data_IF_524590842977
#
_entry.id   IF_524590842977
#
_cell.length_a   1.000
_cell.length_b   1.000
_cell.length_c   1.000
_cell.angle_alpha   90.00
_cell.angle_beta   90.00
_cell.angle_gamma   90.00
#
_symmetry.space_group_name_H-M   'P 1'
#
loop_
_entity.id
_entity.type
_entity.pdbx_description
1 polymer ?
#
# COMPACT_ATOMS: atom_id res chain seq x y z
N UNK A 1 -4.48 5.89 -2.73
CA UNK A 1 -5.76 5.77 -1.55
C UNK A 1 -6.02 4.68 -2.35
N UNK A 2 -6.51 3.43 -0.76
CA UNK A 2 -7.44 2.09 -1.37
C UNK A 2 -9.12 2.66 -1.14
N UNK A 3 -9.66 2.90 0.22
CA UNK A 3 -10.72 3.07 0.51
C UNK A 3 -10.38 4.20 1.29
N UNK A 4 -12.22 4.64 1.74
CA UNK A 4 -11.99 6.09 3.12
C UNK A 4 -11.21 4.69 4.27
N UNK A 5 -10.80 6.16 5.44
CA UNK A 5 -9.94 5.10 6.53
C UNK A 5 -9.19 4.17 6.16
N UNK A 6 -8.72 3.43 4.65
CA UNK A 6 -8.14 2.35 4.07
C UNK A 6 -6.71 2.92 3.53
N UNK A 7 -5.54 2.15 4.10
CA UNK A 7 -4.67 3.23 3.91
C UNK A 7 -3.02 1.99 3.36
N UNK A 8 -2.80 1.91 2.41
CA UNK A 8 -1.73 1.28 2.24
C UNK A 8 0.05 1.56 1.89
N UNK A 9 1.01 1.02 2.10
CA UNK A 9 2.29 0.99 1.56
C UNK A 9 3.11 0.19 1.42
N UNK A 10 3.80 0.44 0.08
CA UNK A 10 4.32 -0.71 -0.16
C UNK A 10 6.01 -0.73 0.10
N UNK A 11 6.38 -1.62 0.91
CA UNK A 11 7.83 -1.96 1.70
C UNK A 11 8.66 -2.56 0.66
N UNK A 12 10.01 -2.64 0.53
CA UNK A 12 11.06 -3.42 -0.08
C UNK A 12 11.39 -4.19 0.24
N UNK A 13 11.30 -4.65 2.03
CA UNK A 13 11.90 -5.60 2.49
C UNK A 13 11.65 -5.48 3.82
N UNK A 14 11.61 -6.60 4.88
CA UNK A 14 11.55 -6.46 6.77
C UNK A 14 11.69 -5.04 7.50
N UNK A 15 13.42 -5.10 6.56
CA UNK A 15 14.14 -4.04 7.34
C UNK A 15 12.52 -2.64 7.85
N UNK A 16 12.61 -2.18 6.63
CA UNK A 16 11.91 -1.02 5.80
C UNK A 16 10.41 -1.15 7.02
N UNK A 17 10.49 -2.55 6.74
CA UNK A 17 8.36 -2.71 7.71
C UNK A 17 9.04 -2.50 9.05
N UNK A 18 9.85 -2.85 9.47
CA UNK A 18 10.35 -2.54 11.03
C UNK A 18 10.73 -1.30 11.42
N UNK A 19 11.10 -0.71 10.52
CA UNK A 19 11.53 1.09 10.74
C UNK A 19 10.43 1.49 10.48
N UNK A 20 9.65 1.57 9.37
CA UNK A 20 8.02 2.11 9.57
C UNK A 20 6.82 1.91 10.33
N UNK A 21 6.95 0.73 11.18
CA UNK A 21 6.26 -0.07 12.31
C UNK A 21 6.58 1.43 13.81
N UNK A 22 8.42 1.05 13.67
CA UNK A 22 8.65 2.34 14.91
C UNK A 22 8.53 3.34 14.25
N UNK A 23 8.46 4.42 13.35
CA UNK A 23 8.01 5.39 13.30
C UNK A 23 6.25 5.90 13.51
N UNK A 24 5.10 4.56 13.20
CA UNK A 24 3.85 4.69 13.33
C UNK A 24 3.46 4.44 14.94
N UNK A 25 4.36 4.19 15.55
CA UNK A 25 4.42 4.14 17.45
C UNK A 25 4.45 5.03 17.66
N UNK A 26 5.54 5.94 17.41
CA UNK A 26 6.38 6.70 17.98
C UNK A 26 5.42 8.06 17.78
N UNK A 27 4.35 8.06 16.47
CA UNK A 27 3.03 8.58 16.38
C UNK A 27 2.06 8.52 16.29
N UNK A 28 2.06 7.59 17.61
CA UNK A 28 0.65 6.64 17.37
C UNK A 28 -0.37 7.79 18.12
N UNK A 29 -1.43 8.24 17.71
CA UNK A 29 -2.99 9.45 18.28
C UNK A 29 -3.21 8.40 19.39
N UNK A 30 -3.76 9.31 20.21
CA UNK A 30 -4.06 8.39 21.64
C UNK A 30 -5.24 7.92 21.81
N UNK A 31 -6.29 8.47 19.84
CA UNK A 31 -7.66 8.55 20.51
C UNK A 31 -7.85 7.74 18.92
N UNK A 32 -9.27 6.72 19.05
CA UNK A 32 -9.19 6.02 17.85
C UNK A 32 -8.75 4.61 17.59
N UNK A 33 -9.12 3.94 16.91
CA UNK A 33 -8.61 2.59 16.81
C UNK A 33 -7.70 2.40 15.31
N UNK A 34 -6.90 2.20 15.02
CA UNK A 34 -5.78 2.05 14.16
C UNK A 34 -5.48 0.58 14.38
N UNK A 35 -5.47 -0.01 13.41
CA UNK A 35 -5.09 -1.78 13.09
C UNK A 35 -4.05 -1.82 12.05
N UNK A 36 -3.19 -2.48 12.10
CA UNK A 36 -2.25 -2.58 11.11
C UNK A 36 -1.62 -4.07 10.48
N UNK A 37 -1.79 -4.72 9.54
CA UNK A 37 -1.58 -5.52 8.64
C UNK A 37 -0.69 -5.81 7.98
N UNK A 38 0.59 -6.39 8.06
CA UNK A 38 1.63 -6.89 7.07
C UNK A 38 0.71 -8.20 5.93
N UNK A 39 1.05 -7.49 4.52
CA UNK A 39 0.73 -8.40 4.31
C UNK A 39 1.94 -8.74 2.73
N UNK A 40 1.75 -10.10 1.85
CA UNK A 40 3.20 -10.02 0.83
C UNK A 40 2.19 -9.27 -0.42
N UNK A 41 3.09 -8.86 -1.24
CA UNK A 41 2.74 -8.28 -2.36
C UNK A 41 2.01 -8.97 -3.59
N UNK A 42 2.07 -10.64 -3.08
CA UNK A 42 1.51 -11.69 -4.37
C UNK A 42 0.04 -11.74 -3.33
N UNK A 43 -0.19 -11.47 -2.25
CA UNK A 43 -1.30 -11.74 -1.46
C UNK A 43 -2.18 -10.35 -1.55
N UNK A 44 -1.73 -9.44 -1.59
CA UNK A 44 -2.27 -7.92 -2.24
C UNK A 44 -2.81 -7.56 -3.90
N UNK A 45 -1.97 -8.63 -4.51
CA UNK A 45 -2.38 -8.28 -6.45
C UNK A 45 -3.72 -9.69 -6.43
N UNK A 46 -3.67 -10.20 -5.37
CA UNK A 46 -4.67 -11.33 -5.80
C UNK A 46 -5.89 -11.19 -4.98
N UNK A 47 -5.85 -9.45 -4.21
CA UNK A 47 -7.47 -9.19 -3.53
C UNK A 47 -8.44 -9.22 -4.59
N UNK A 48 -9.51 -9.92 -4.41
CA UNK A 48 -10.46 -9.66 -5.07
C UNK A 48 -11.43 -8.62 -4.35
N UNK A 49 -11.81 -8.02 -5.74
CA UNK A 49 -12.70 -6.75 -5.95
C UNK A 49 -14.66 -7.32 -5.71
N UNK A 50 -15.17 -7.68 -5.17
CA UNK A 50 -16.59 -8.07 -5.26
C UNK A 50 -17.52 -6.74 -5.98
N UNK A 51 -16.95 -5.41 -6.26
CA UNK A 51 -17.91 -4.04 -6.60
C UNK A 51 -16.76 -3.21 -7.19
N UNK A 52 -16.60 -2.69 -7.59
CA UNK A 52 -15.87 -1.20 -7.65
C UNK A 52 -14.24 -1.70 -8.73
N UNK A 53 -13.59 -1.21 -9.45
CA UNK A 53 -12.20 -0.99 -9.61
C UNK A 53 -10.99 -0.76 -9.00
N UNK A 54 -10.26 -1.37 -9.59
CA UNK A 54 -8.94 -1.30 -8.91
C UNK A 54 -7.77 0.12 -8.66
N UNK A 55 -7.50 0.55 -8.06
CA UNK A 55 -6.83 2.31 -8.87
C UNK A 55 -5.36 2.01 -9.64
N UNK A 56 -5.40 2.21 -10.97
CA UNK A 56 -4.58 1.94 -11.87
C UNK A 56 -3.44 3.09 -11.45
N UNK A 57 -3.26 3.81 -10.38
CA UNK A 57 -1.81 4.65 -9.98
C UNK A 57 -0.97 3.64 -9.95
N UNK A 58 -0.02 4.45 -10.63
CA UNK A 58 1.38 3.63 -10.31
C UNK A 58 1.99 3.40 -9.17
N UNK A 59 1.79 4.29 -8.20
CA UNK A 59 2.14 4.37 -7.09
C UNK A 59 1.44 2.33 -6.23
N UNK A 60 0.88 2.23 -6.75
CA UNK A 60 -0.13 0.82 -6.15
C UNK A 60 0.68 -0.52 -6.90
N UNK A 61 1.46 -0.09 -8.10
CA UNK A 61 2.17 -1.40 -8.78
C UNK A 61 3.85 -1.47 -8.01
N UNK A 62 4.24 -2.61 -8.51
CA UNK A 62 5.69 -2.96 -7.76
C UNK A 62 6.72 -3.06 -8.78
N UNK A 63 6.23 -2.38 -9.93
CA UNK A 63 7.39 -2.43 -11.63
C UNK A 63 8.38 -1.76 -11.01
N UNK A 64 9.11 -2.53 -11.32
CA UNK A 64 10.57 -1.65 -11.30
C UNK A 64 11.05 -0.08 -12.28
N UNK A 65 10.78 -0.27 -13.35
CA UNK A 65 10.26 0.77 -14.86
C UNK A 65 9.24 1.18 -14.39
N UNK A 66 9.06 3.02 -14.42
CA UNK A 66 7.65 3.43 -15.13
C UNK A 66 7.90 4.30 -16.03
N UNK A 67 7.04 4.19 -16.82
CA UNK A 67 7.17 5.05 -18.49
C UNK A 67 6.12 6.37 -18.09
N UNK A 68 6.74 7.45 -18.52
CA UNK A 68 5.37 8.26 -18.27
C UNK A 68 5.16 8.94 -19.61
N UNK A 69 3.82 8.80 -19.43
CA UNK A 69 3.51 9.53 -21.21
C UNK A 69 3.78 8.34 -22.66
N UNK A 70 3.97 7.35 -22.49
CA UNK A 70 3.91 5.93 -23.41
C UNK A 70 2.26 6.15 -23.54
N UNK A 71 2.05 6.92 -24.48
CA UNK A 71 0.46 6.99 -25.11
C UNK A 71 0.90 6.09 -26.40
N UNK A 72 1.24 4.88 -26.64
CA UNK A 72 1.35 3.99 -28.09
C UNK A 72 0.90 2.71 -26.91
N UNK A 73 -0.63 2.79 -26.96
CA UNK A 73 -1.70 1.96 -27.46
C UNK A 73 -3.17 2.05 -26.59
#
# INVERSE_FOLDING_TARGET
MHQFSIYSKLLLNDTANKAMLRRLEKNNPKVGNISLLTVTEKQFARMIYLNGEKSDSVANTDDRIVILGDEDV
#
